data_IF_125726914297
#
_entry.id   IF_125726914297
#
_cell.length_a   1.000
_cell.length_b   1.000
_cell.length_c   1.000
_cell.angle_alpha   90.00
_cell.angle_beta   90.00
_cell.angle_gamma   90.00
#
_symmetry.space_group_name_H-M   'P 1'
#
loop_
_entity.id
_entity.type
_entity.pdbx_description
1 polymer ?
#
# COMPACT_ATOMS: atom_id res chain seq x y z
N UNK A 1 -9.17 -11.57 -18.99
CA UNK A 1 -10.24 -12.31 -19.04
C UNK A 1 -11.65 -11.97 -18.28
N UNK A 2 -11.32 -12.93 -16.97
CA UNK A 2 -12.60 -12.85 -15.60
C UNK A 2 -12.64 -11.58 -15.46
N UNK A 3 -11.98 -10.85 -15.26
CA UNK A 3 -12.14 -9.26 -14.63
C UNK A 3 -12.64 -8.08 -15.79
N UNK A 4 -11.96 -8.55 -17.46
CA UNK A 4 -12.57 -7.56 -18.34
C UNK A 4 -14.41 -7.72 -18.74
N UNK A 5 -14.42 -8.87 -18.33
CA UNK A 5 -15.93 -9.53 -18.59
C UNK A 5 -16.74 -8.99 -17.87
N UNK A 6 -16.36 -8.50 -16.58
CA UNK A 6 -17.05 -7.67 -16.08
C UNK A 6 -16.79 -5.96 -15.94
N UNK A 7 -16.26 -5.73 -16.83
CA UNK A 7 -15.82 -4.50 -17.40
C UNK A 7 -14.60 -3.61 -16.83
N UNK A 8 -13.59 -4.40 -16.18
CA UNK A 8 -12.80 -3.81 -15.44
C UNK A 8 -11.46 -3.72 -16.80
N UNK A 9 -10.76 -2.65 -16.30
CA UNK A 9 -9.61 -2.23 -17.40
C UNK A 9 -8.60 -2.58 -16.38
N UNK A 10 -7.33 -3.74 -17.13
CA UNK A 10 -6.70 -4.73 -16.06
C UNK A 10 -5.32 -4.14 -16.72
N UNK A 11 -4.73 -3.62 -15.45
CA UNK A 11 -2.82 -3.68 -16.23
C UNK A 11 -2.35 -4.60 -15.05
N UNK A 12 -1.52 -4.95 -15.12
CA UNK A 12 -0.82 -6.04 -14.82
C UNK A 12 1.03 -6.05 -14.98
N UNK A 13 1.62 -6.28 -14.14
CA UNK A 13 3.21 -6.94 -14.19
C UNK A 13 3.69 -8.05 -13.00
N UNK A 14 3.91 -9.52 -13.96
CA UNK A 14 3.94 -10.22 -13.36
C UNK A 14 5.18 -11.30 -13.70
N UNK A 15 5.62 -11.88 -12.99
CA UNK A 15 6.69 -12.89 -13.29
C UNK A 15 6.28 -14.08 -13.15
N UNK A 16 7.07 -14.96 -13.79
CA UNK A 16 6.75 -16.83 -13.42
C UNK A 16 7.21 -16.75 -11.93
N UNK A 17 6.36 -17.77 -11.10
CA UNK A 17 6.37 -17.95 -9.79
C UNK A 17 5.88 -16.83 -8.88
N UNK A 18 6.85 -16.12 -8.14
CA UNK A 18 6.18 -15.15 -6.93
C UNK A 18 6.19 -14.02 -7.44
N UNK A 19 5.86 -12.96 -6.66
CA UNK A 19 5.86 -11.51 -7.32
C UNK A 19 4.46 -11.22 -7.98
N UNK A 20 3.89 -10.19 -8.38
CA UNK A 20 3.08 -9.85 -9.14
C UNK A 20 2.68 -8.44 -8.60
N UNK A 21 1.76 -7.91 -9.24
CA UNK A 21 0.76 -6.40 -9.06
C UNK A 21 -0.18 -6.12 -9.84
N UNK A 22 -0.94 -5.38 -9.56
CA UNK A 22 -2.01 -4.92 -10.72
C UNK A 22 -3.05 -3.93 -10.32
N UNK A 23 -3.45 -3.19 -11.11
CA UNK A 23 -4.30 -2.44 -11.28
C UNK A 23 -5.81 -2.88 -12.10
N UNK A 24 -6.84 -2.96 -11.52
CA UNK A 24 -8.21 -3.45 -12.00
C UNK A 24 -9.09 -1.98 -11.79
N UNK A 25 -9.50 -1.39 -12.79
CA UNK A 25 -10.64 -0.16 -12.81
C UNK A 25 -11.70 -0.32 -13.89
N UNK A 26 -12.82 0.54 -12.81
CA UNK A 26 -14.11 0.92 -13.91
C UNK A 26 -13.66 1.84 -14.99
N UNK A 27 -12.81 2.15 -14.43
CA UNK A 27 -12.33 3.58 -15.57
C UNK A 27 -11.06 3.60 -16.09
N UNK A 28 -10.98 4.02 -17.41
CA UNK A 28 -9.51 4.04 -18.24
C UNK A 28 -8.02 4.22 -17.61
N UNK A 29 -7.75 3.07 -17.48
CA UNK A 29 -5.85 2.57 -17.13
C UNK A 29 -4.98 4.01 -18.34
N UNK A 30 -4.39 5.05 -17.86
CA UNK A 30 -3.67 5.80 -18.79
C UNK A 30 -2.17 6.05 -18.35
N UNK A 31 -1.62 6.51 -19.17
CA UNK A 31 0.13 6.39 -18.07
C UNK A 31 0.71 5.40 -17.30
N UNK A 32 0.98 3.61 -18.23
CA UNK A 32 0.93 2.58 -17.03
C UNK A 32 2.18 2.53 -17.19
N UNK A 33 3.04 2.32 -15.87
CA UNK A 33 4.57 1.99 -15.86
C UNK A 33 4.59 1.27 -14.97
N UNK A 34 5.54 0.17 -15.57
CA UNK A 34 5.53 -1.34 -15.18
C UNK A 34 7.30 -1.26 -14.10
N UNK A 35 7.33 -1.93 -13.14
CA UNK A 35 8.61 -1.91 -12.22
C UNK A 35 8.65 -0.58 -11.39
N UNK A 36 9.67 -0.96 -10.60
CA UNK A 36 9.87 0.41 -9.77
C UNK A 36 10.83 1.37 -10.50
N UNK A 37 10.67 2.37 -10.87
CA UNK A 37 12.03 3.47 -11.12
C UNK A 37 13.34 3.25 -10.63
N UNK A 38 14.55 3.14 -11.05
CA UNK A 38 15.71 3.76 -10.42
C UNK A 38 16.59 2.74 -10.79
N UNK A 39 15.97 1.40 -10.78
CA UNK A 39 17.21 0.22 -11.42
C UNK A 39 16.76 -0.68 -12.32
N UNK A 40 16.87 -0.59 -13.82
CA UNK A 40 16.40 -0.73 -14.74
C UNK A 40 17.52 -2.56 -14.90
N UNK A 41 18.36 -3.03 -13.93
CA UNK A 41 18.34 -4.28 -13.73
C UNK A 41 17.47 -5.13 -12.55
N UNK A 42 16.62 -4.24 -12.04
CA UNK A 42 15.59 -5.31 -11.62
C UNK A 42 14.12 -5.84 -12.07
N UNK A 43 14.33 -6.77 -12.27
CA UNK A 43 13.39 -7.49 -12.87
C UNK A 43 12.00 -7.80 -11.93
N UNK A 44 12.40 -7.52 -10.90
CA UNK A 44 11.00 -8.48 -10.28
C UNK A 44 9.83 -7.62 -9.95
N UNK A 45 8.96 -8.21 -10.73
CA UNK A 45 7.25 -7.63 -10.57
C UNK A 45 6.61 -7.03 -9.23
N UNK A 46 7.44 -5.82 -8.80
CA UNK A 46 6.58 -5.13 -7.34
C UNK A 46 6.14 -3.69 -7.58
N UNK A 47 6.14 -3.44 -8.42
CA UNK A 47 5.41 -2.04 -8.57
C UNK A 47 4.60 -1.92 -10.13
N UNK A 48 3.80 -1.55 -9.85
CA UNK A 48 2.62 -0.63 -11.24
C UNK A 48 2.29 0.57 -10.56
N UNK A 49 1.59 1.44 -11.48
CA UNK A 49 1.23 2.85 -11.72
C UNK A 49 0.41 2.87 -12.69
N UNK A 50 -0.79 3.62 -12.33
CA UNK A 50 -1.37 4.14 -13.35
C UNK A 50 -2.25 5.68 -13.51
N UNK A 51 -2.29 6.50 -14.06
CA UNK A 51 -3.33 7.36 -13.67
C UNK A 51 -4.68 6.97 -14.42
N UNK A 52 -5.60 7.51 -13.30
CA UNK A 52 -7.01 7.31 -13.85
C UNK A 52 -7.51 8.68 -13.37
N UNK A 53 -8.35 9.38 -14.69
CA UNK A 53 -9.27 10.01 -14.94
C UNK A 53 -10.36 9.97 -14.58
N UNK A 54 -11.15 10.41 -13.78
CA UNK A 54 -12.53 10.58 -13.33
C UNK A 54 -12.66 12.00 -13.64
N UNK A 55 -14.03 12.34 -13.41
CA UNK A 55 -14.93 13.52 -14.07
C UNK A 55 -14.26 15.27 -13.49
N UNK A 56 -13.84 14.98 -12.55
CA UNK A 56 -13.23 16.92 -11.82
C UNK A 56 -12.19 16.25 -11.18
N UNK A 57 -11.52 15.01 -11.37
CA UNK A 57 -10.27 15.06 -10.58
C UNK A 57 -9.07 13.77 -11.67
N UNK A 58 -8.14 13.70 -11.76
CA UNK A 58 -7.51 12.62 -11.78
C UNK A 58 -6.52 12.01 -10.68
N UNK A 59 -6.63 10.78 -10.88
CA UNK A 59 -5.74 10.05 -9.47
C UNK A 59 -4.58 9.41 -10.33
N UNK A 60 -3.22 9.55 -9.36
CA UNK A 60 -2.15 8.42 -10.12
C UNK A 60 -2.12 7.15 -9.00
N UNK A 61 -2.53 6.20 -9.01
CA UNK A 61 -2.49 5.10 -8.22
C UNK A 61 -1.30 3.98 -8.51
N UNK A 62 -0.45 3.74 -7.66
CA UNK A 62 0.07 3.02 -7.28
C UNK A 62 -0.05 1.69 -6.49
N UNK A 63 0.32 0.45 -7.09
CA UNK A 63 0.58 -0.81 -6.68
C UNK A 63 1.57 -1.42 -6.33
N UNK A 64 1.88 -1.76 -5.18
CA UNK A 64 3.26 -2.27 -4.68
C UNK A 64 3.29 -3.64 -3.83
N UNK A 65 4.09 -4.22 -3.88
CA UNK A 65 4.62 -5.60 -3.08
C UNK A 65 5.76 -5.71 -2.70
N UNK A 66 6.14 -4.57 -1.88
CA UNK A 66 7.58 -4.52 -0.96
C UNK A 66 8.28 -6.04 -0.51
N UNK A 67 9.62 -6.21 -0.95
CA UNK A 67 10.15 -7.55 -0.51
C UNK A 67 10.16 -7.20 0.97
N UNK A 68 9.66 -8.61 1.59
CA UNK A 68 9.74 -8.64 2.82
C UNK A 68 11.24 -9.11 3.23
N UNK A 69 12.09 -9.04 3.01
CA UNK A 69 13.60 -9.15 3.66
C UNK A 69 14.08 -10.12 4.61
N UNK A 70 13.35 -11.07 4.74
CA UNK A 70 13.82 -12.59 5.57
C UNK A 70 14.87 -13.33 4.78
N UNK A 71 15.57 -13.79 5.19
CA UNK A 71 16.19 -13.86 6.59
C UNK A 71 17.33 -12.85 6.75
N UNK A 72 17.01 -12.04 8.31
CA UNK A 72 17.72 -11.10 8.54
C UNK A 72 19.21 -11.60 9.77
N UNK A 73 20.12 -10.93 9.07
CA UNK A 73 20.97 -9.90 8.09
C UNK A 73 21.00 -10.71 6.97
N UNK A 74 21.06 -9.86 6.10
CA UNK A 74 21.49 -11.38 4.42
C UNK A 74 20.95 -10.11 3.36
N UNK A 75 21.30 -10.70 2.20
CA UNK A 75 21.13 -10.43 0.86
C UNK A 75 19.66 -9.70 0.87
N UNK A 76 18.72 -10.41 1.46
CA UNK A 76 17.36 -10.38 1.24
C UNK A 76 16.86 -8.41 1.52
N UNK A 77 17.57 -8.71 2.79
CA UNK A 77 17.40 -7.47 3.57
C UNK A 77 17.78 -6.21 3.16
N UNK A 78 19.16 -6.16 2.64
CA UNK A 78 19.79 -5.59 1.91
C UNK A 78 19.30 -4.91 0.81
N UNK A 79 18.40 -5.76 -0.09
CA UNK A 79 17.21 -5.88 -1.50
C UNK A 79 16.24 -4.95 -1.09
N UNK A 80 15.70 -5.16 0.15
CA UNK A 80 14.47 -4.32 0.71
C UNK A 80 15.18 -3.18 0.86
N UNK A 81 15.61 -2.35 1.74
CA UNK A 81 16.77 -1.64 2.20
C UNK A 81 16.79 -0.41 0.99
N UNK A 82 17.37 -1.07 -0.15
CA UNK A 82 17.94 -0.75 -1.44
C UNK A 82 16.28 -0.39 -2.29
N UNK A 83 15.47 -1.37 -2.08
CA UNK A 83 14.18 -0.99 -2.80
C UNK A 83 13.30 0.26 -2.23
N UNK A 84 13.28 0.34 -1.01
CA UNK A 84 12.66 1.30 -0.35
C UNK A 84 13.20 2.58 -0.80
N UNK A 85 14.55 2.48 -0.54
CA UNK A 85 15.35 3.62 -1.07
C UNK A 85 14.76 4.15 -2.38
N UNK A 86 15.06 3.24 -3.47
CA UNK A 86 14.19 3.60 -4.85
C UNK A 86 12.65 4.13 -4.82
N UNK A 87 12.00 3.67 -3.67
CA UNK A 87 10.80 3.83 -3.31
C UNK A 87 10.83 5.14 -2.66
N UNK A 88 11.35 5.56 -1.97
CA UNK A 88 11.70 7.11 -1.58
C UNK A 88 11.70 8.15 -2.43
N UNK A 89 12.35 7.35 -3.37
CA UNK A 89 13.17 8.57 -3.84
C UNK A 89 11.92 9.06 -5.34
N UNK A 90 10.97 8.04 -6.03
CA UNK A 90 10.14 7.96 -6.87
C UNK A 90 9.08 8.55 -6.26
N UNK A 91 8.37 8.32 -4.97
CA UNK A 91 7.52 9.14 -4.28
C UNK A 91 8.08 10.52 -4.17
N UNK A 92 8.72 10.91 -3.48
CA UNK A 92 9.58 12.37 -3.77
C UNK A 92 9.05 12.84 -5.29
N UNK A 93 9.64 12.33 -6.17
CA UNK A 93 9.15 12.64 -8.16
C UNK A 93 7.58 12.63 -8.10
N UNK A 94 6.96 11.33 -7.41
CA UNK A 94 5.36 11.60 -7.89
C UNK A 94 4.69 12.77 -7.02
N UNK A 95 5.16 13.44 -6.06
CA UNK A 95 4.60 14.74 -5.11
C UNK A 95 4.97 16.24 -6.25
N UNK A 96 5.74 16.24 -7.05
CA UNK A 96 6.11 16.79 -8.33
C UNK A 96 5.09 17.09 -9.13
N UNK A 97 4.01 16.54 -9.48
CA UNK A 97 2.95 16.51 -10.44
C UNK A 97 2.06 16.94 -9.94
N UNK A 98 2.05 17.13 -8.88
CA UNK A 98 1.00 18.04 -8.00
C UNK A 98 -0.58 17.67 -8.18
N UNK A 99 -0.58 15.83 -8.31
CA UNK A 99 -2.05 15.69 -8.42
C UNK A 99 -2.23 15.09 -7.12
N UNK A 100 -3.81 14.28 -6.84
CA UNK A 100 -3.72 13.69 -5.73
C UNK A 100 -2.90 12.06 -6.06
N UNK A 101 -2.48 11.35 -5.27
CA UNK A 101 -1.39 10.50 -5.28
C UNK A 101 -1.84 9.25 -4.73
N UNK A 102 -1.75 8.03 -4.85
CA UNK A 102 -2.14 6.67 -4.28
C UNK A 102 -0.85 5.72 -3.98
N UNK A 103 -0.43 5.45 -2.95
CA UNK A 103 0.79 4.39 -2.91
C UNK A 103 -0.01 3.46 -1.81
N UNK A 104 -0.41 1.95 -2.81
CA UNK A 104 -1.35 1.01 -1.79
C UNK A 104 -0.80 -0.12 -2.30
N UNK A 105 -0.69 -1.21 -1.26
CA UNK A 105 -0.36 -2.66 -1.35
C UNK A 105 0.24 -3.19 -0.15
N UNK A 106 0.73 -4.26 0.08
CA UNK A 106 1.80 -4.80 0.39
C UNK A 106 3.15 -4.17 0.74
N UNK A 107 3.50 -3.48 2.11
CA UNK A 107 4.58 -2.52 2.57
C UNK A 107 5.55 -3.58 3.16
N UNK A 108 5.30 -4.78 3.67
CA UNK A 108 6.01 -5.51 4.92
C UNK A 108 6.29 -5.25 5.57
N UNK A 109 5.83 -3.82 6.18
CA UNK A 109 6.89 -2.96 7.20
C UNK A 109 5.44 -2.95 8.43
N UNK A 110 5.77 -3.37 9.55
CA UNK A 110 5.22 -3.15 10.98
C UNK A 110 5.39 -1.81 11.15
N UNK A 111 4.66 -0.71 10.98
CA UNK A 111 5.27 0.56 11.49
C UNK A 111 5.67 1.30 12.66
N UNK A 112 4.54 0.45 13.56
CA UNK A 112 4.84 0.70 15.04
C UNK A 112 4.10 -0.61 15.35
N UNK A 113 4.56 -0.15 17.09
CA UNK A 113 3.99 -1.32 17.64
C UNK A 113 2.54 -1.74 18.39
N UNK A 114 2.11 -0.66 18.22
CA UNK A 114 0.39 -0.87 17.41
C UNK A 114 0.37 -1.41 16.40
N UNK A 115 0.82 -1.68 15.57
CA UNK A 115 0.66 -2.43 14.23
C UNK A 115 0.86 -3.82 14.59
N UNK A 116 1.41 -4.15 15.54
CA UNK A 116 1.26 -5.78 15.97
C UNK A 116 0.68 -6.04 17.15
N UNK A 117 0.22 -6.96 17.56
CA UNK A 117 -0.32 -8.05 18.50
C UNK A 117 0.62 -8.05 19.81
N UNK A 118 1.90 -8.66 18.90
CA UNK A 118 2.76 -9.02 19.83
C UNK A 118 3.85 -8.14 19.64
N UNK A 119 4.40 -6.80 19.58
CA UNK A 119 5.34 -6.59 18.80
C UNK A 119 6.61 -7.15 19.60
N UNK A 120 6.68 -8.17 20.23
CA UNK A 120 8.40 -8.83 20.80
C UNK A 120 8.52 -9.73 20.12
N UNK A 121 7.69 -10.26 19.39
CA UNK A 121 7.84 -11.35 18.61
C UNK A 121 8.56 -10.80 16.79
N UNK A 122 8.60 -9.57 16.94
CA UNK A 122 9.02 -9.20 15.36
C UNK A 122 10.28 -8.52 15.58
N UNK A 123 11.09 -8.41 17.14
CA UNK A 123 11.99 -7.46 17.36
C UNK A 123 13.10 -7.51 16.30
N UNK A 124 13.53 -9.15 15.85
CA UNK A 124 14.77 -9.42 15.08
C UNK A 124 14.42 -9.60 13.62
N UNK A 125 12.86 -9.13 12.96
CA UNK A 125 12.06 -9.52 11.93
C UNK A 125 12.43 -8.78 10.94
N UNK A 126 12.34 -8.67 9.80
CA UNK A 126 12.86 -7.78 8.75
C UNK A 126 11.66 -6.76 8.38
N UNK A 127 10.31 -7.37 8.54
CA UNK A 127 9.34 -6.55 8.93
C UNK A 127 8.73 -5.41 10.09
N UNK A 128 9.77 -5.44 10.91
CA UNK A 128 9.90 -4.54 12.01
C UNK A 128 11.34 -4.03 12.83
N UNK A 129 12.41 -4.33 11.84
CA UNK A 129 13.95 -3.82 12.25
C UNK A 129 13.92 -2.22 11.94
N UNK A 130 14.49 -1.59 12.84
CA UNK A 130 14.57 -0.21 13.01
C UNK A 130 14.59 0.43 11.90
N UNK A 131 15.71 0.02 11.01
CA UNK A 131 16.08 0.47 9.22
C UNK A 131 14.40 0.37 8.51
N UNK A 132 14.01 -0.64 8.37
CA UNK A 132 12.63 -0.73 7.54
C UNK A 132 11.42 0.12 8.31
N UNK A 133 11.27 0.27 9.35
CA UNK A 133 10.40 1.28 9.92
C UNK A 133 10.83 2.50 9.83
N UNK A 134 12.23 3.25 9.61
CA UNK A 134 12.98 4.20 9.27
C UNK A 134 12.63 4.80 7.72
N UNK A 135 12.60 3.27 7.03
CA UNK A 135 12.83 3.61 5.38
C UNK A 135 10.93 4.08 5.39
N UNK A 136 9.96 3.55 6.34
CA UNK A 136 8.66 4.16 5.69
C UNK A 136 7.89 5.29 6.47
N UNK A 137 8.80 5.54 7.15
CA UNK A 137 9.03 7.13 8.21
C UNK A 137 9.34 8.51 6.87
N UNK A 138 10.89 7.93 6.52
CA UNK A 138 10.80 8.73 5.38
C UNK A 138 10.06 9.42 4.23
N UNK A 139 9.19 8.14 3.89
CA UNK A 139 7.92 8.27 2.82
C UNK A 139 7.18 9.01 3.77
N UNK A 140 6.61 8.43 4.74
CA UNK A 140 5.67 9.67 5.57
C UNK A 140 5.86 11.59 5.59
N UNK A 141 7.28 11.62 5.66
CA UNK A 141 8.33 12.27 6.18
C UNK A 141 8.01 13.47 5.03
N UNK A 142 8.04 13.11 3.62
CA UNK A 142 8.16 13.87 2.29
C UNK A 142 6.46 14.51 2.40
N UNK A 143 5.38 14.00 3.17
CA UNK A 143 4.36 14.81 3.09
C UNK A 143 2.85 13.86 2.66
N UNK A 144 3.56 12.22 2.35
CA UNK A 144 2.27 11.33 2.67
C UNK A 144 2.05 10.92 4.19
N UNK A 145 0.95 10.13 3.91
CA UNK A 145 -0.20 10.05 5.18
C UNK A 145 -0.75 8.94 4.84
N UNK A 146 -0.34 7.70 6.10
CA UNK A 146 -0.69 6.58 6.39
C UNK A 146 -2.65 7.10 6.89
N UNK A 147 -3.71 6.55 5.65
CA UNK A 147 -4.47 6.75 5.77
C UNK A 147 -5.30 6.06 6.72
N UNK A 148 -5.34 5.08 6.76
CA UNK A 148 -5.89 4.29 8.34
C UNK A 148 -5.56 5.03 9.33
N UNK A 149 -4.42 5.01 9.73
CA UNK A 149 -4.21 5.89 11.19
C UNK A 149 -4.14 7.52 11.12
N UNK A 150 -4.80 8.01 10.14
CA UNK A 150 -5.29 9.29 9.92
C UNK A 150 -6.37 9.49 10.81
N UNK A 151 -7.26 8.51 10.85
CA UNK A 151 -8.96 8.35 10.77
C UNK A 151 -8.87 7.53 12.45
N UNK A 152 -8.06 5.93 12.36
CA UNK A 152 -8.13 5.02 13.20
C UNK A 152 -6.66 4.95 14.39
N UNK A 153 -6.83 5.61 15.39
CA UNK A 153 -6.00 4.79 16.20
C UNK A 153 -6.16 4.22 17.31
N UNK A 154 -6.87 3.30 16.71
CA UNK A 154 -7.19 2.10 17.69
C UNK A 154 -6.31 1.00 17.37
N UNK A 155 -5.78 0.24 18.49
CA UNK A 155 -5.15 -1.41 18.99
C UNK A 155 -6.12 -2.47 18.22
N UNK A 156 -5.37 -3.19 17.47
CA UNK A 156 -6.41 -4.92 17.05
C UNK A 156 -7.08 -4.90 16.20
N UNK A 157 -6.50 -4.01 14.62
CA UNK A 157 -6.41 -4.15 13.45
C UNK A 157 -5.22 -4.30 12.71
N UNK A 158 -5.63 -5.54 11.90
CA UNK A 158 -4.53 -5.86 11.77
C UNK A 158 -5.34 -6.30 9.79
N UNK A 159 -4.04 -6.71 8.68
CA UNK A 159 -4.11 -6.90 7.65
C UNK A 159 -3.65 -7.83 7.43
N UNK A 160 -2.86 -8.90 8.26
CA UNK A 160 -2.11 -10.35 8.22
C UNK A 160 -2.36 -11.12 9.53
N UNK A 161 -2.65 -12.36 9.24
CA UNK A 161 -2.27 -13.18 10.34
C UNK A 161 -1.91 -14.52 9.40
N UNK A 162 -0.95 -15.20 9.89
CA UNK A 162 -0.23 -16.13 9.42
C UNK A 162 -1.07 -17.42 9.77
N UNK A 163 -1.19 -18.40 8.54
CA UNK A 163 -2.29 -19.36 8.85
C UNK A 163 -1.90 -20.29 10.06
N UNK A 164 -0.19 -20.76 10.81
CA UNK A 164 0.00 -21.07 11.77
C UNK A 164 -0.55 -20.88 13.15
N UNK A 165 -0.43 -21.66 13.98
CA UNK A 165 -0.28 -21.24 15.48
C UNK A 165 -2.19 -20.77 15.72
N UNK A 166 -3.18 -20.86 15.45
CA UNK A 166 -4.08 -20.74 15.85
C UNK A 166 -4.31 -18.78 15.21
N UNK A 167 -3.20 -18.32 14.73
CA UNK A 167 -3.01 -16.88 14.84
C UNK A 167 -4.44 -15.99 14.46
N UNK A 168 -5.24 -16.26 13.83
CA UNK A 168 -6.57 -15.72 13.45
C UNK A 168 -7.45 -15.80 14.36
N UNK A 169 -7.59 -16.70 15.16
CA UNK A 169 -8.65 -17.31 16.52
C UNK A 169 -8.10 -16.36 17.55
N UNK A 170 -6.66 -15.95 18.12
CA UNK A 170 -5.98 -15.40 18.76
C UNK A 170 -5.97 -13.62 18.66
N UNK A 171 -6.23 -13.23 17.41
CA UNK A 171 -6.20 -11.92 16.93
C UNK A 171 -4.79 -11.63 17.05
N UNK A 172 -3.73 -12.64 16.63
CA UNK A 172 -1.92 -12.34 16.54
C UNK A 172 -1.50 -12.09 15.45
N UNK A 173 -1.94 -10.57 15.02
CA UNK A 173 -2.11 -10.13 13.12
C UNK A 173 -1.15 -8.81 13.61
N UNK A 174 -0.78 -8.54 12.51
CA UNK A 174 0.52 -7.34 11.68
C UNK A 174 -0.58 -6.85 10.69
N UNK A 175 -0.69 -5.26 10.89
CA UNK A 175 -0.92 -4.64 9.65
C UNK A 175 0.35 -4.09 9.12
N UNK A 176 0.35 -4.57 7.62
CA UNK A 176 1.71 -4.48 6.53
C UNK A 176 1.05 -3.83 5.57
N UNK A 177 -0.07 -3.75 5.06
CA UNK A 177 -1.03 -3.39 4.06
C UNK A 177 -1.64 -2.50 4.49
N UNK A 178 -0.55 -1.13 3.45
CA UNK A 178 -0.98 0.28 3.61
C UNK A 178 -1.60 1.04 2.70
N UNK A 179 -2.48 1.80 2.90
CA UNK A 179 -2.61 3.63 1.99
C UNK A 179 -1.79 4.30 2.66
N UNK A 180 -0.99 4.86 1.48
CA UNK A 180 -0.01 6.02 2.13
C UNK A 180 -0.53 6.97 0.78
N UNK A 181 -1.42 8.10 1.11
CA UNK A 181 -2.28 9.05 0.13
C UNK A 181 -0.82 11.08 0.52
N UNK A 182 -0.96 11.35 -1.21
CA UNK A 182 -0.21 12.66 -0.88
C UNK A 182 -1.03 13.58 -0.31
N UNK A 183 -0.79 14.92 -0.42
CA UNK A 183 -1.76 16.06 0.18
C UNK A 183 -2.72 16.09 -0.09
N UNK A 184 -2.70 16.17 -1.40
CA UNK A 184 -3.89 16.46 -2.54
C UNK A 184 -4.59 15.66 -2.35
N UNK A 185 -4.49 14.18 -1.86
CA UNK A 185 -5.57 12.89 -2.03
C UNK A 185 -6.07 13.05 -0.34
N UNK A 186 -5.11 13.58 0.27
CA UNK A 186 -5.97 13.30 1.92
C UNK A 186 -6.93 14.93 1.92
N UNK A 187 -6.99 15.79 1.25
CA UNK A 187 -8.11 16.20 1.20
C UNK A 187 -9.41 15.90 0.53
N UNK A 188 -9.14 15.01 -0.44
CA UNK A 188 -10.26 13.89 -1.19
C UNK A 188 -10.82 13.00 0.06
N UNK A 189 -9.91 11.78 0.74
CA UNK A 189 -10.16 11.29 1.65
C UNK A 189 -11.63 11.43 2.56
N UNK A 190 -12.96 10.15 2.35
CA UNK A 190 -13.78 10.45 3.04
C UNK A 190 -14.14 9.59 4.31
N UNK A 191 -13.22 8.20 4.06
CA UNK A 191 -13.28 6.78 4.56
C UNK A 191 -12.16 6.19 4.59
N UNK A 192 -11.70 4.97 5.32
CA UNK A 192 -10.72 3.59 5.02
C UNK A 192 -11.74 3.20 6.17
N UNK A 193 -10.83 1.78 5.50
CA UNK A 193 -11.16 -0.01 6.34
C UNK A 193 -10.30 -0.91 6.46
N UNK A 194 -10.35 -1.81 7.05
CA UNK A 194 -9.59 -2.74 6.75
C UNK A 194 -10.89 -4.21 7.16
N UNK A 195 -11.48 -5.08 6.29
CA UNK A 195 -12.17 -6.16 6.23
C UNK A 195 -11.85 -7.10 7.11
N UNK A 196 -11.62 -6.91 8.03
CA UNK A 196 -11.08 -8.13 8.63
C UNK A 196 -11.67 -9.54 9.00
N UNK A 197 -13.05 -9.62 8.78
CA UNK A 197 -14.26 -10.60 8.41
C UNK A 197 -13.58 -11.65 7.81
N UNK A 198 -13.22 -11.13 6.23
CA UNK A 198 -12.82 -11.81 5.42
C UNK A 198 -12.03 -13.18 5.81
N UNK A 199 -10.96 -12.42 6.50
CA UNK A 199 -9.62 -13.60 7.26
C UNK A 199 -10.46 -15.11 7.84
N UNK A 200 -11.83 -14.95 8.38
CA UNK A 200 -12.39 -15.84 9.03
C UNK A 200 -13.43 -16.49 7.76
N UNK A 201 -13.37 -16.47 6.60
CA UNK A 201 -14.03 -17.19 5.43
C UNK A 201 -13.42 -18.40 5.26
N UNK A 202 -14.33 -19.32 4.22
CA UNK A 202 -13.77 -20.31 4.13
C UNK A 202 -12.42 -20.27 2.84
N UNK A 203 -11.54 -21.22 3.17
CA UNK A 203 -9.82 -20.98 2.40
C UNK A 203 -9.35 -19.42 2.35
N UNK A 204 -9.43 -18.85 3.55
CA UNK A 204 -9.26 -17.20 3.17
C UNK A 204 -8.12 -17.09 2.82
N UNK A 205 -7.23 -15.75 2.00
CA UNK A 205 -5.80 -15.25 1.97
C UNK A 205 -5.63 -15.35 3.71
N UNK A 206 -4.00 -15.25 3.99
CA UNK A 206 -3.49 -14.77 5.16
C UNK A 206 -3.55 -13.51 5.30
N UNK A 207 -4.04 -12.46 4.34
CA UNK A 207 -4.07 -11.26 4.09
C UNK A 207 -5.96 -10.82 4.01
N UNK A 208 -6.14 -9.86 4.60
CA UNK A 208 -7.62 -9.33 4.14
C UNK A 208 -7.48 -8.11 3.35
N UNK A 209 -8.66 -7.35 2.23
CA UNK A 209 -8.93 -6.35 2.20
C UNK A 209 -8.62 -5.25 2.72
N UNK A 210 -7.92 -3.96 2.34
CA UNK A 210 -7.88 -2.84 2.64
C UNK A 210 -8.48 -1.74 1.61
N UNK A 211 -9.21 -0.67 2.45
CA UNK A 211 -9.87 0.27 1.49
C UNK A 211 -10.07 1.78 1.94
N UNK A 212 -9.98 2.71 0.85
CA UNK A 212 -10.35 4.00 1.47
C UNK A 212 -11.61 4.39 0.41
N UNK A 213 -11.99 5.35 0.78
CA UNK A 213 -13.47 5.85 0.16
C UNK A 213 -12.75 7.28 -0.23
N UNK A 214 -13.07 7.94 -1.31
CA UNK A 214 -12.10 9.32 -1.72
C UNK A 214 -14.00 10.16 -2.49
N UNK A 215 -13.43 11.56 -2.37
CA UNK A 215 -14.41 12.16 -3.28
C UNK A 215 -14.16 12.53 -4.44
N UNK A 216 -14.44 12.30 -5.60
CA UNK A 216 -14.60 12.54 -6.76
C UNK A 216 -14.80 14.58 -6.98
N UNK A 217 -15.09 15.32 -6.13
CA UNK A 217 -15.13 16.75 -6.17
C UNK A 217 -13.74 17.13 -5.15
N UNK A 218 -13.43 18.12 -5.80
CA UNK A 218 -12.71 19.11 -4.38
C UNK A 218 -13.53 19.83 -3.86
N UNK A 219 -13.27 18.82 -2.73
CA UNK A 219 -14.05 19.21 -1.59
C UNK A 219 -13.82 21.33 -0.80
N UNK A 220 -12.60 21.60 -1.48
CA UNK A 220 -12.40 23.02 -0.68
C UNK A 220 -12.81 23.88 -1.90
N UNK A 221 -13.56 23.49 -2.98
CA UNK A 221 -14.46 24.66 -3.98
C UNK A 221 -15.47 25.09 -3.78
N UNK A 222 -16.12 23.59 -2.94
CA UNK A 222 -17.34 23.76 -2.48
C UNK A 222 -17.94 24.49 -1.01
N UNK A 223 -16.47 24.33 -0.04
CA UNK A 223 -17.29 25.14 0.71
C UNK A 223 -16.56 26.67 0.34
N UNK A 224 -15.95 27.23 -0.82
CA UNK A 224 -15.88 28.59 -1.85
C UNK A 224 -17.33 28.99 -2.44
N UNK A 225 -18.32 28.30 -2.60
CA UNK A 225 -19.66 27.98 -3.13
C UNK A 225 -20.87 28.62 -2.04
N UNK A 226 -20.31 27.98 -0.99
CA UNK A 226 -21.31 27.95 0.03
C UNK A 226 -21.39 29.46 1.36
N UNK A 227 -20.04 29.81 0.74
CA UNK A 227 -20.22 31.24 1.18
C UNK A 227 -20.56 32.35 0.65
#
# INVERSE_FOLDING_TARGET
EHFEDKGYNVQTHGQKGFNGVAILSKYPLEDVTRGLPGDDSDEQSRWIEATISLQDVSLRVCSLYAPNGNPTPGPKYDYKLQWMERMLLHAKNLLTYEMPIIIAGDYNIIPQEIDAATPTQWTDDALFLLDSRTAFRKILNLGYTDSYRLLDKSHSKYTFWDYQAGSWNKNNGIRIDHFLLSPKCIDLLLDTGIDSEIRGHERPSDHVPIWIKISEKNTLEMKKLST
#
